data_IF_996734629281
#
_entry.id   IF_996734629281
#
_cell.length_a   1.000
_cell.length_b   1.000
_cell.length_c   1.000
_cell.angle_alpha   90.00
_cell.angle_beta   90.00
_cell.angle_gamma   90.00
#
_symmetry.space_group_name_H-M   'P 1'
#
loop_
_entity.id
_entity.type
_entity.pdbx_description
1 polymer ?
#
# COMPACT_ATOMS: atom_id res chain seq x y z
N UNK A 1 -3.37 -31.80 -22.56
CA UNK A 1 -4.60 -31.68 -21.93
C UNK A 1 -4.94 -31.25 -20.57
N UNK A 2 -5.49 -29.78 -20.35
CA UNK A 2 -6.31 -28.96 -19.08
C UNK A 2 -7.41 -29.91 -18.62
N UNK A 3 -7.48 -30.92 -18.09
CA UNK A 3 -8.76 -30.87 -17.54
C UNK A 3 -9.75 -29.94 -16.78
N UNK A 4 -10.53 -29.67 -17.88
CA UNK A 4 -11.56 -28.27 -17.23
C UNK A 4 -12.13 -28.96 -16.16
N UNK A 5 -12.01 -28.29 -15.03
CA UNK A 5 -12.93 -27.97 -13.92
C UNK A 5 -14.06 -27.09 -14.22
N UNK A 6 -15.10 -28.03 -14.63
CA UNK A 6 -16.52 -27.63 -14.76
C UNK A 6 -17.51 -27.14 -13.32
N UNK A 7 -17.40 -25.97 -12.89
CA UNK A 7 -18.49 -25.92 -11.88
C UNK A 7 -19.40 -25.71 -12.44
N UNK A 8 -20.24 -26.73 -12.02
CA UNK A 8 -21.76 -26.11 -12.71
C UNK A 8 -22.63 -25.39 -11.63
N UNK A 9 -23.37 -24.23 -11.58
CA UNK A 9 -24.35 -23.36 -11.04
C UNK A 9 -23.80 -23.47 -9.98
N UNK A 10 -23.30 -22.94 -9.21
CA UNK A 10 -22.71 -22.43 -8.01
C UNK A 10 -23.58 -20.72 -7.52
N UNK A 11 -24.30 -21.20 -6.28
CA UNK A 11 -24.71 -19.91 -6.07
C UNK A 11 -23.98 -18.47 -5.65
N UNK A 12 -22.69 -18.72 -5.30
CA UNK A 12 -22.16 -17.51 -5.21
C UNK A 12 -20.17 -18.18 -5.66
N UNK A 13 -19.62 -17.01 -5.92
CA UNK A 13 -18.30 -17.14 -6.12
C UNK A 13 -17.44 -17.28 -5.15
N UNK A 14 -16.58 -18.40 -5.52
CA UNK A 14 -16.04 -18.57 -3.85
C UNK A 14 -14.21 -18.55 -4.03
N UNK A 15 -14.00 -16.91 -3.33
CA UNK A 15 -12.84 -16.77 -3.52
C UNK A 15 -11.71 -17.09 -2.48
N UNK A 16 -10.87 -16.73 -2.82
CA UNK A 16 -9.51 -17.42 -1.99
C UNK A 16 -8.71 -16.97 -1.41
N UNK A 17 -8.69 -15.87 -0.19
CA UNK A 17 -7.14 -14.57 -0.02
C UNK A 17 -6.30 -15.49 0.21
N UNK A 18 -4.57 -15.91 -0.41
CA UNK A 18 -3.92 -15.90 0.24
C UNK A 18 -2.62 -15.13 1.08
N UNK A 19 -2.48 -14.96 2.55
CA UNK A 19 -1.29 -13.75 3.15
C UNK A 19 -1.21 -14.72 3.94
N UNK A 20 0.81 -14.14 4.56
CA UNK A 20 1.59 -14.47 5.74
C UNK A 20 1.00 -13.14 6.59
N UNK A 21 0.30 -12.00 6.39
CA UNK A 21 0.28 -10.89 6.32
C UNK A 21 -1.21 -10.37 7.18
N UNK A 22 -1.91 -11.32 7.54
CA UNK A 22 -3.11 -11.01 8.41
C UNK A 22 -3.23 -11.07 9.81
N UNK A 23 -2.22 -9.92 10.03
CA UNK A 23 -1.61 -9.59 10.85
C UNK A 23 -1.98 -7.83 11.26
N UNK A 24 -1.25 -7.25 11.98
CA UNK A 24 -1.13 -5.59 12.44
C UNK A 24 0.10 -5.53 11.56
N UNK A 25 0.02 -5.49 10.17
CA UNK A 25 0.95 -5.49 9.64
C UNK A 25 0.11 -4.77 7.84
N UNK A 26 1.11 -3.98 6.82
CA UNK A 26 0.60 -3.04 6.10
C UNK A 26 -0.70 -3.70 5.59
N UNK A 27 -0.37 -5.03 4.86
CA UNK A 27 -1.32 -5.81 4.01
C UNK A 27 -2.80 -5.63 5.19
N UNK A 28 -2.80 -6.40 6.03
CA UNK A 28 -3.79 -6.82 7.11
C UNK A 28 -4.61 -4.84 7.52
N UNK A 29 -3.58 -3.99 7.65
CA UNK A 29 -4.65 -2.90 7.48
C UNK A 29 -5.00 -2.28 6.40
N UNK A 30 -4.82 -2.90 5.24
CA UNK A 30 -5.32 -2.38 3.80
C UNK A 30 -6.62 -3.02 3.43
N UNK A 31 -6.42 -4.36 3.68
CA UNK A 31 -7.38 -5.03 3.70
C UNK A 31 -8.79 -5.71 4.27
N UNK A 32 -8.27 -5.52 6.03
CA UNK A 32 -9.31 -5.93 6.64
C UNK A 32 -10.89 -5.47 6.57
N UNK A 33 -10.91 -3.56 6.02
CA UNK A 33 -12.21 -3.41 5.46
C UNK A 33 -12.94 -3.93 4.48
N UNK A 34 -11.80 -4.27 3.49
CA UNK A 34 -12.60 -4.68 2.17
C UNK A 34 -12.87 -6.00 2.21
N UNK A 35 -12.46 -7.15 3.08
CA UNK A 35 -12.54 -8.17 3.33
C UNK A 35 -14.07 -8.60 4.22
N UNK A 36 -14.22 -7.36 4.75
CA UNK A 36 -15.53 -7.09 6.12
C UNK A 36 -16.54 -7.05 4.96
N UNK A 37 -16.30 -6.28 3.89
CA UNK A 37 -17.55 -5.47 2.74
C UNK A 37 -18.25 -6.01 1.96
N UNK A 38 -17.47 -7.35 1.64
CA UNK A 38 -17.52 -8.20 0.97
C UNK A 38 -18.53 -8.53 1.07
N UNK A 39 -19.87 -8.78 -0.31
CA UNK A 39 -21.68 -9.11 -0.85
C UNK A 39 -21.70 -10.49 -0.55
N UNK A 40 -21.82 -11.00 1.19
CA UNK A 40 -21.80 -12.52 1.31
C UNK A 40 -22.99 -13.35 0.71
N UNK A 41 -24.48 -12.13 0.05
CA UNK A 41 -24.90 -12.85 -1.30
C UNK A 41 -24.49 -13.59 -2.57
N UNK A 42 -23.57 -12.80 -2.90
CA UNK A 42 -22.69 -12.67 -4.06
C UNK A 42 -21.53 -13.79 -3.98
N UNK A 43 -20.50 -13.56 -2.80
CA UNK A 43 -19.58 -14.31 -2.34
C UNK A 43 -19.10 -15.03 -1.56
N UNK A 44 -18.35 -16.05 -1.37
CA UNK A 44 -18.05 -16.50 -0.60
C UNK A 44 -16.57 -16.91 -0.02
N UNK A 45 -15.77 -16.15 0.59
CA UNK A 45 -14.33 -15.58 1.39
C UNK A 45 -13.66 -16.44 1.91
N UNK A 46 -12.66 -16.96 1.88
CA UNK A 46 -12.17 -17.85 2.54
C UNK A 46 -10.33 -17.33 2.31
N UNK A 47 -10.12 -17.01 3.70
CA UNK A 47 -9.01 -16.58 4.16
C UNK A 47 -7.82 -17.96 4.21
N UNK A 48 -6.40 -18.60 3.53
CA UNK A 48 -5.68 -19.17 3.91
C UNK A 48 -4.43 -18.02 4.67
N UNK A 49 -3.77 -18.66 6.04
CA UNK A 49 -2.89 -17.66 6.65
C UNK A 49 -1.77 -18.29 6.67
N UNK A 50 -1.09 -18.12 6.00
CA UNK A 50 0.77 -18.33 6.01
C UNK A 50 1.58 -17.91 7.41
N UNK A 51 0.90 -17.73 8.69
CA UNK A 51 1.88 -17.37 10.02
C UNK A 51 0.80 -18.18 11.11
N UNK A 52 1.47 -17.88 12.05
CA UNK A 52 0.56 -18.31 13.34
C UNK A 52 0.46 -16.85 14.72
N UNK A 53 0.75 -15.66 14.32
CA UNK A 53 0.74 -14.35 14.65
C UNK A 53 -1.32 -13.78 15.27
N UNK A 54 -1.05 -14.23 15.82
CA UNK A 54 -2.58 -13.77 15.85
C UNK A 54 -2.74 -12.24 16.92
N UNK A 55 -3.15 -11.21 16.60
CA UNK A 55 -3.53 -10.20 17.06
C UNK A 55 -4.67 -9.64 16.89
N UNK A 56 -4.60 -8.13 17.40
CA UNK A 56 -6.39 -7.47 17.45
C UNK A 56 -6.69 -7.22 15.71
N UNK A 57 -5.69 -7.40 14.65
CA UNK A 57 -6.41 -6.96 13.40
C UNK A 57 -6.18 -8.30 13.08
N UNK A 58 -5.54 -9.20 13.23
CA UNK A 58 -6.18 -10.81 12.76
C UNK A 58 -7.39 -11.43 13.51
N UNK A 59 -7.79 -11.03 14.11
CA UNK A 59 -8.70 -11.57 14.95
C UNK A 59 -10.55 -11.25 14.49
N UNK A 60 -10.01 -9.69 13.80
CA UNK A 60 -11.04 -8.97 13.06
C UNK A 60 -10.88 -9.37 11.95
N UNK A 61 -9.94 -9.80 10.91
CA UNK A 61 -9.75 -10.38 9.60
C UNK A 61 -10.57 -11.47 9.64
N UNK A 62 -10.09 -12.32 10.76
CA UNK A 62 -11.04 -13.68 10.90
C UNK A 62 -12.39 -14.06 11.06
N UNK A 63 -12.97 -12.95 11.32
CA UNK A 63 -14.33 -13.02 11.36
C UNK A 63 -14.98 -12.79 10.12
N UNK A 64 -14.17 -11.64 9.38
CA UNK A 64 -14.53 -11.50 8.20
C UNK A 64 -14.89 -12.44 6.99
N UNK A 65 -14.04 -13.82 7.25
CA UNK A 65 -14.30 -14.73 6.02
C UNK A 65 -15.48 -15.77 6.50
N UNK A 66 -15.82 -16.71 5.77
CA UNK A 66 -16.68 -17.85 6.23
C UNK A 66 -15.93 -18.79 6.65
N UNK A 67 -14.74 -19.10 6.38
CA UNK A 67 -13.61 -20.06 6.66
C UNK A 67 -12.16 -19.44 6.91
N UNK A 68 -11.52 -20.13 7.47
CA UNK A 68 -10.01 -19.64 7.95
C UNK A 68 -9.10 -20.69 8.19
N UNK A 69 -8.07 -20.95 7.44
CA UNK A 69 -7.52 -21.57 7.23
C UNK A 69 -5.70 -21.59 7.77
N UNK A 70 -5.32 -21.92 8.69
CA UNK A 70 -3.68 -21.66 9.10
C UNK A 70 -3.34 -22.50 8.21
N UNK A 71 -2.06 -22.40 7.26
CA UNK A 71 -1.87 -22.97 6.03
C UNK A 71 0.01 -23.25 6.56
N UNK A 72 0.35 -22.94 7.41
CA UNK A 72 1.91 -22.00 8.12
C UNK A 72 2.69 -23.68 7.77
N UNK A 73 2.24 -24.66 8.25
CA UNK A 73 2.54 -25.91 8.88
C UNK A 73 2.38 -27.26 7.48
N UNK A 74 1.82 -26.94 6.65
CA UNK A 74 1.08 -27.40 5.32
C UNK A 74 2.00 -27.10 4.42
N UNK A 75 2.26 -28.80 3.39
CA UNK A 75 3.38 -28.36 2.46
C UNK A 75 2.09 -28.10 1.45
N UNK A 76 2.76 -27.53 0.52
CA UNK A 76 2.26 -26.95 -1.04
C UNK A 76 1.03 -27.81 -1.52
N UNK A 77 1.57 -29.21 -1.62
CA UNK A 77 0.57 -29.94 -1.99
C UNK A 77 -0.71 -30.26 -1.17
N UNK A 78 -0.84 -30.04 0.03
CA UNK A 78 -1.72 -30.44 0.68
C UNK A 78 -3.00 -28.65 0.38
N UNK A 79 -2.19 -27.72 0.55
CA UNK A 79 -2.93 -26.67 0.44
C UNK A 79 -3.63 -26.09 -1.08
N UNK A 80 -3.25 -26.76 -2.29
CA UNK A 80 -3.53 -27.08 -3.00
C UNK A 80 -5.04 -28.27 -3.48
N UNK A 81 -4.53 -29.32 -2.44
CA UNK A 81 -5.90 -30.23 -2.50
C UNK A 81 -6.81 -29.78 -1.61
N UNK A 82 -6.78 -28.80 -0.73
CA UNK A 82 -7.37 -28.16 0.23
C UNK A 82 -8.12 -27.46 -0.29
N UNK A 83 -7.30 -26.24 -1.31
CA UNK A 83 -7.98 -24.94 -2.14
C UNK A 83 -8.88 -25.59 -3.04
N UNK A 84 -8.78 -27.11 -4.24
CA UNK A 84 -9.55 -27.84 -4.93
C UNK A 84 -10.69 -28.08 -4.08
N UNK A 85 -10.51 -28.82 -2.75
CA UNK A 85 -11.97 -29.62 -2.56
C UNK A 85 -12.71 -28.51 -1.76
N UNK A 86 -12.40 -27.35 -1.46
CA UNK A 86 -13.38 -26.23 -1.31
C UNK A 86 -13.77 -25.42 -1.94
N UNK A 87 -13.06 -25.68 -3.42
CA UNK A 87 -13.71 -25.73 -4.52
C UNK A 87 -13.49 -23.66 -4.75
N UNK A 88 -12.32 -23.05 -4.39
CA UNK A 88 -11.89 -22.06 -4.96
C UNK A 88 -11.78 -21.75 -6.76
N UNK A 89 -12.40 -20.84 -7.04
CA UNK A 89 -12.83 -19.98 -8.35
C UNK A 89 -11.61 -19.18 -8.74
N UNK A 90 -10.97 -18.35 -7.78
CA UNK A 90 -10.69 -17.23 -7.74
C UNK A 90 -9.48 -17.38 -6.57
N UNK A 91 -7.93 -17.51 -6.64
CA UNK A 91 -7.36 -17.51 -5.86
C UNK A 91 -6.56 -16.10 -5.83
N UNK A 92 -6.58 -15.56 -4.72
CA UNK A 92 -5.94 -14.13 -4.70
C UNK A 92 -4.25 -14.38 -3.71
N UNK A 93 -3.26 -14.06 -4.20
CA UNK A 93 -2.02 -13.71 -3.77
C UNK A 93 -1.72 -12.61 -2.96
N UNK A 94 -1.85 -11.97 -1.92
CA UNK A 94 -1.69 -10.83 -1.13
C UNK A 94 0.19 -10.85 -1.00
N UNK A 95 0.78 -11.38 -1.14
CA UNK A 95 2.52 -11.24 -0.82
C UNK A 95 3.18 -11.50 -2.13
N UNK A 96 3.25 -12.35 -3.15
CA UNK A 96 3.78 -12.45 -3.89
C UNK A 96 5.43 -12.46 -3.29
N UNK A 97 6.48 -12.16 -3.78
CA UNK A 97 7.88 -12.26 -3.59
C UNK A 97 8.30 -11.48 -1.98
N UNK A 98 7.18 -11.60 -1.61
CA UNK A 98 7.68 -10.96 -0.12
C UNK A 98 7.93 -12.23 1.25
N UNK A 99 8.28 -12.10 2.09
CA UNK A 99 9.03 -12.28 3.10
C UNK A 99 7.62 -13.21 3.74
N UNK A 100 8.06 -14.58 3.92
CA UNK A 100 6.90 -15.80 4.20
C UNK A 100 5.88 -15.71 3.43
N UNK A 101 6.11 -15.87 2.32
CA UNK A 101 5.38 -15.73 0.91
C UNK A 101 4.59 -17.24 0.65
N UNK A 102 3.66 -17.54 0.12
CA UNK A 102 3.65 -19.09 -0.97
C UNK A 102 3.52 -18.53 -2.64
N UNK A 103 4.07 -17.87 -2.55
CA UNK A 103 3.70 -17.90 -3.89
C UNK A 103 4.39 -18.70 -5.01
N UNK A 104 4.96 -19.85 -4.37
CA UNK A 104 5.49 -21.17 -5.48
C UNK A 104 3.90 -21.98 -5.93
N UNK A 105 2.75 -21.91 -4.55
CA UNK A 105 1.54 -22.71 -5.36
C UNK A 105 1.05 -22.07 -6.48
N UNK A 106 1.41 -20.91 -6.86
CA UNK A 106 0.68 -20.02 -7.94
C UNK A 106 1.59 -20.38 -9.00
N UNK A 107 2.66 -20.54 -8.90
CA UNK A 107 3.16 -21.76 -10.15
C UNK A 107 2.76 -22.66 -10.80
N UNK A 108 1.41 -23.47 -9.90
CA UNK A 108 0.58 -24.39 -10.49
C UNK A 108 -0.52 -24.11 -10.75
N UNK A 109 -1.10 -24.72 -11.51
CA UNK A 109 -2.62 -24.56 -12.05
C UNK A 109 -3.52 -24.83 -10.77
N UNK A 110 -4.19 -24.07 -9.49
CA UNK A 110 -4.67 -25.14 -8.79
C UNK A 110 -6.48 -24.42 -8.45
N UNK A 111 -6.40 -23.77 -9.13
CA UNK A 111 -7.86 -22.94 -9.24
C UNK A 111 -8.32 -22.58 -10.73
N UNK A 112 -9.33 -21.96 -11.20
CA UNK A 112 -9.87 -21.33 -12.42
C UNK A 112 -9.03 -20.13 -12.94
N UNK A 113 -9.14 -19.25 -11.76
CA UNK A 113 -8.57 -17.56 -11.83
C UNK A 113 -7.39 -17.59 -10.31
N UNK A 114 -6.31 -16.93 -11.04
CA UNK A 114 -5.32 -16.91 -9.78
C UNK A 114 -4.80 -15.39 -10.08
N UNK A 115 -4.85 -14.35 -9.17
CA UNK A 115 -4.47 -13.20 -9.25
C UNK A 115 -3.92 -12.66 -7.99
N UNK A 116 -2.64 -11.67 -8.77
CA UNK A 116 -1.16 -11.15 -7.77
C UNK A 116 -2.42 -10.08 -7.89
N UNK A 117 -2.16 -9.31 -6.20
CA UNK A 117 -2.90 -8.23 -5.61
C UNK A 117 -2.12 -7.57 -4.47
N UNK A 118 -1.88 -6.39 -4.78
CA UNK A 118 -1.04 -5.34 -3.62
C UNK A 118 0.33 -5.82 -2.43
N UNK A 119 0.57 -6.72 -2.28
CA UNK A 119 1.63 -7.39 -1.59
C UNK A 119 2.78 -7.11 -1.99
N UNK A 120 3.62 -7.30 -3.40
CA UNK A 120 4.27 -7.30 -4.38
C UNK A 120 3.89 -5.72 -5.72
N UNK A 121 4.97 -5.20 -5.47
CA UNK A 121 4.45 -4.03 -6.65
C UNK A 121 5.10 -3.98 -8.17
N UNK A 122 4.71 -5.02 -8.48
CA UNK A 122 5.43 -5.48 -9.64
C UNK A 122 4.64 -6.71 -10.48
N UNK A 123 5.15 -6.84 -11.55
CA UNK A 123 4.44 -8.36 -12.38
C UNK A 123 5.46 -9.51 -11.56
N UNK A 124 4.47 -10.52 -11.65
CA UNK A 124 5.07 -11.91 -10.67
C UNK A 124 5.60 -12.27 -11.62
N UNK A 125 5.68 -12.78 -12.97
CA UNK A 125 6.38 -13.12 -14.04
C UNK A 125 5.47 -14.47 -13.90
N UNK A 126 4.87 -14.99 -13.48
CA UNK A 126 4.15 -16.16 -13.21
C UNK A 126 3.63 -16.41 -14.09
N UNK A 127 3.78 -17.11 -15.11
CA UNK A 127 2.98 -17.79 -16.29
C UNK A 127 1.58 -18.48 -15.63
N UNK A 128 1.12 -19.06 -14.42
CA UNK A 128 -0.32 -18.79 -14.05
C UNK A 128 -0.91 -18.22 -13.45
N UNK A 129 -0.14 -16.85 -13.18
CA UNK A 129 -1.35 -15.97 -12.70
C UNK A 129 -1.56 -14.96 -13.87
N UNK A 130 -3.12 -14.59 -13.70
CA UNK A 130 -4.31 -14.48 -15.22
C UNK A 130 -3.74 -13.24 -14.77
N UNK A 131 -4.27 -12.51 -13.78
CA UNK A 131 -4.76 -11.00 -13.40
C UNK A 131 -3.52 -10.22 -12.29
N UNK A 132 -3.54 -8.84 -12.69
CA UNK A 132 -2.55 -8.09 -11.31
C UNK A 132 -3.92 -6.74 -11.71
N UNK A 133 -4.19 -6.57 -10.11
CA UNK A 133 -5.27 -5.04 -10.25
C UNK A 133 -4.53 -4.05 -9.92
N UNK A 134 -4.76 -3.18 -10.41
CA UNK A 134 -3.71 -1.91 -10.97
C UNK A 134 -4.92 -1.09 -11.08
N UNK A 135 -4.41 0.55 -11.12
CA UNK A 135 -4.77 1.94 -11.46
C UNK A 135 -3.99 2.48 -13.14
N UNK A 136 -4.61 2.67 -13.59
CA UNK A 136 -4.44 3.63 -14.65
C UNK A 136 -2.63 4.68 -14.07
N UNK A 137 -2.78 5.23 -13.33
CA UNK A 137 -2.03 5.77 -12.50
C UNK A 137 -0.79 5.20 -12.61
N UNK A 138 -1.11 3.96 -11.46
CA UNK A 138 -0.01 3.25 -11.38
C UNK A 138 0.85 2.40 -12.52
N UNK A 139 -0.06 1.62 -13.74
CA UNK A 139 0.15 0.83 -14.89
C UNK A 139 -0.39 1.43 -15.64
N UNK A 140 0.58 3.14 -16.95
CA UNK A 140 -0.06 3.79 -17.89
C UNK A 140 -0.42 2.35 -18.96
N UNK A 141 -0.58 2.79 -19.67
CA UNK A 141 -1.26 2.12 -21.17
C UNK A 141 0.13 1.51 -21.64
N UNK A 142 1.20 1.81 -22.36
CA UNK A 142 2.55 2.16 -22.53
C UNK A 142 3.48 1.19 -21.86
N UNK A 143 2.81 0.39 -20.43
CA UNK A 143 3.59 0.20 -19.74
C UNK A 143 3.15 -1.26 -19.72
N UNK A 144 1.86 -1.58 -19.74
CA UNK A 144 1.30 -2.70 -19.71
C UNK A 144 1.72 -4.16 -20.27
N UNK A 145 3.03 -3.54 -21.94
CA UNK A 145 4.28 -4.46 -21.95
C UNK A 145 4.94 -5.26 -21.45
N UNK A 146 4.97 -4.61 -20.10
CA UNK A 146 6.11 -4.93 -19.48
C UNK A 146 5.39 -6.28 -18.22
N UNK A 147 4.26 -6.42 -18.78
CA UNK A 147 3.30 -7.69 -17.68
C UNK A 147 3.11 -8.41 -18.07
N UNK A 148 3.59 -9.45 -17.21
CA UNK A 148 3.09 -10.93 -17.76
C UNK A 148 1.25 -11.31 -17.77
N UNK A 149 0.39 -10.74 -16.54
CA UNK A 149 -0.42 -10.80 -16.16
C UNK A 149 -1.24 -9.71 -16.78
N UNK A 150 -2.61 -10.05 -17.23
CA UNK A 150 -3.56 -9.22 -17.78
C UNK A 150 -3.72 -8.19 -16.27
N UNK A 151 -3.93 -6.76 -17.10
CA UNK A 151 -4.07 -5.90 -15.93
C UNK A 151 -5.50 -5.49 -15.39
N UNK A 152 -6.39 -6.00 -14.46
CA UNK A 152 -7.54 -5.27 -13.83
C UNK A 152 -7.13 -4.09 -13.20
N UNK A 153 -8.09 -3.21 -14.30
CA UNK A 153 -7.59 -1.68 -14.14
C UNK A 153 -8.57 -1.05 -13.11
N UNK A 154 -8.87 -0.87 -12.07
CA UNK A 154 -9.74 -0.49 -11.18
C UNK A 154 -10.03 1.60 -11.06
N UNK A 155 -10.84 2.14 -10.77
CA UNK A 155 -11.68 3.32 -12.05
C UNK A 155 -10.61 4.29 -10.83
N UNK A 156 -10.34 4.22 -9.98
CA UNK A 156 -9.82 5.22 -9.00
C UNK A 156 -8.05 5.26 -8.26
N UNK A 157 -7.85 4.30 -7.26
CA UNK A 157 -6.70 3.69 -6.97
C UNK A 157 -6.63 1.98 -6.90
N UNK A 158 -6.18 1.34 -6.88
CA UNK A 158 -5.41 0.01 -6.38
C UNK A 158 -5.45 0.06 -5.17
N UNK A 159 -4.75 1.03 -4.27
CA UNK A 159 -4.74 0.45 -2.65
C UNK A 159 -5.87 0.66 -1.94
N UNK A 160 -6.86 -0.74 -1.91
CA UNK A 160 -7.76 -0.26 -0.91
C UNK A 160 -7.14 0.62 0.45
N UNK A 161 -8.35 1.13 1.22
CA UNK A 161 -7.78 1.48 2.82
C UNK A 161 -9.07 1.20 4.00
N UNK A 162 -8.58 1.29 4.92
CA UNK A 162 -9.28 0.97 5.94
C UNK A 162 -9.98 2.28 6.60
N UNK A 163 -11.07 2.50 6.17
CA UNK A 163 -11.99 3.96 6.69
C UNK A 163 -12.09 4.56 8.63
N UNK A 164 -12.24 2.70 8.90
CA UNK A 164 -12.53 2.33 10.47
C UNK A 164 -10.95 2.33 11.20
N UNK A 165 -10.17 3.02 10.63
CA UNK A 165 -8.79 2.60 11.37
C UNK A 165 -8.86 3.59 12.58
N UNK A 166 -8.72 2.79 13.78
CA UNK A 166 -8.39 2.93 15.18
C UNK A 166 -7.16 4.00 15.35
N UNK A 167 -7.52 5.11 15.55
CA UNK A 167 -6.52 6.31 16.04
C UNK A 167 -6.86 6.08 17.89
N UNK A 168 -5.42 6.61 18.69
CA UNK A 168 -5.50 6.51 20.08
C UNK A 168 -6.46 8.26 20.30
N UNK A 169 -6.88 7.99 21.67
CA UNK A 169 -7.08 9.21 22.09
C UNK A 169 -6.13 10.19 23.25
N UNK A 170 -5.04 9.72 23.30
CA UNK A 170 -3.93 10.36 23.90
C UNK A 170 -3.41 11.73 22.75
N UNK A 171 -3.22 12.82 23.00
CA UNK A 171 -2.56 14.13 22.90
C UNK A 171 -0.53 13.37 22.84
N UNK A 172 -0.26 13.87 21.61
CA UNK A 172 1.83 13.12 21.63
C UNK A 172 1.62 14.93 21.70
N UNK A 173 2.83 15.15 21.91
CA UNK A 173 3.61 16.49 21.61
C UNK A 173 5.01 16.22 20.81
N UNK A 174 5.60 17.51 20.34
CA UNK A 174 6.44 17.68 19.51
C UNK A 174 7.79 17.06 20.23
N UNK A 175 7.65 17.61 21.55
CA UNK A 175 8.43 17.71 23.02
C UNK A 175 8.94 16.47 23.41
N UNK A 176 8.09 15.24 23.35
CA UNK A 176 8.13 13.64 23.43
C UNK A 176 9.15 13.61 22.69
N UNK A 177 9.51 13.73 21.19
CA UNK A 177 10.19 13.31 20.22
C UNK A 177 11.33 13.99 20.09
N UNK A 178 11.73 14.95 20.92
CA UNK A 178 12.89 16.20 20.84
C UNK A 178 12.51 16.99 20.15
N UNK A 179 12.17 17.37 19.47
CA UNK A 179 11.05 18.54 18.16
C UNK A 179 10.69 19.20 18.63
N UNK A 180 11.28 20.88 18.65
CA UNK A 180 10.86 22.21 19.52
C UNK A 180 9.54 22.71 18.31
N UNK A 181 8.62 23.33 19.27
CA UNK A 181 7.43 23.98 18.72
C UNK A 181 7.52 24.46 17.31
N UNK A 182 8.67 25.57 17.51
CA UNK A 182 8.96 26.36 16.68
C UNK A 182 9.64 25.97 14.78
N UNK A 183 9.93 24.27 15.27
CA UNK A 183 10.39 24.01 13.77
C UNK A 183 9.43 23.76 12.65
N UNK A 184 10.06 23.56 11.39
CA UNK A 184 9.13 23.02 10.24
C UNK A 184 9.53 21.49 10.71
N UNK A 185 8.21 20.53 10.26
CA UNK A 185 9.06 19.21 10.56
C UNK A 185 8.03 18.31 9.14
N UNK A 186 9.71 18.09 8.44
CA UNK A 186 9.45 17.18 7.34
C UNK A 186 9.77 15.92 7.95
N UNK A 187 9.15 14.93 7.54
CA UNK A 187 9.12 13.58 7.72
C UNK A 187 9.28 12.45 6.40
N UNK A 188 9.57 11.50 7.08
CA UNK A 188 10.13 10.39 5.97
C UNK A 188 10.02 9.05 6.69
N UNK A 189 8.33 8.38 7.39
CA UNK A 189 8.63 7.39 7.80
C UNK A 189 9.02 5.56 6.75
N UNK A 190 9.23 6.36 5.64
CA UNK A 190 9.81 4.67 5.25
C UNK A 190 11.02 4.21 5.79
N UNK A 191 11.09 2.69 5.71
CA UNK A 191 11.99 1.88 5.67
C UNK A 191 13.42 2.75 5.37
N UNK A 192 14.84 2.76 6.23
CA UNK A 192 15.77 3.15 5.73
C UNK A 192 16.17 2.69 4.21
N UNK A 193 16.24 1.46 3.87
CA UNK A 193 16.17 0.94 2.73
C UNK A 193 15.84 1.54 1.68
N UNK A 194 15.32 2.34 1.86
CA UNK A 194 14.38 2.85 0.79
C UNK A 194 15.43 4.63 0.59
N UNK A 195 16.24 4.77 1.46
CA UNK A 195 17.10 6.13 1.36
C UNK A 195 18.09 5.96 1.09
N UNK A 196 18.45 6.34 -0.80
CA UNK A 196 19.56 6.07 -1.26
C UNK A 196 19.95 7.69 -1.15
N UNK A 197 21.73 7.85 -1.60
CA UNK A 197 22.86 9.26 -1.32
C UNK A 197 21.93 10.04 -2.01
N UNK A 198 21.09 10.07 -3.38
CA UNK A 198 20.45 11.22 -4.24
C UNK A 198 19.36 11.61 -3.55
N UNK A 199 18.00 10.56 -2.79
CA UNK A 199 17.58 11.29 -2.29
C UNK A 199 17.29 12.37 -1.39
N UNK A 200 18.59 11.89 -0.41
CA UNK A 200 19.61 12.26 0.86
C UNK A 200 20.08 13.49 0.48
N UNK A 201 20.61 13.85 -0.54
CA UNK A 201 20.84 15.07 -1.17
C UNK A 201 20.04 15.76 -1.21
N UNK A 202 18.97 15.49 -1.98
CA UNK A 202 17.24 16.44 -1.66
C UNK A 202 17.36 16.86 -0.38
N UNK A 203 17.31 16.03 0.81
CA UNK A 203 16.72 16.12 1.96
C UNK A 203 17.77 17.12 2.54
N UNK A 204 19.05 17.29 2.74
CA UNK A 204 19.80 17.82 2.99
C UNK A 204 20.09 19.62 2.07
N UNK A 205 19.94 19.70 0.94
CA UNK A 205 19.12 20.67 0.27
C UNK A 205 17.83 21.85 1.01
N UNK A 206 17.33 20.68 1.20
CA UNK A 206 15.79 21.29 1.81
C UNK A 206 16.12 21.78 3.09
N UNK A 207 17.10 20.97 3.38
CA UNK A 207 17.03 21.51 5.28
C UNK A 207 18.35 22.54 4.85
N UNK A 208 19.05 22.83 4.61
CA UNK A 208 20.33 24.11 4.31
C UNK A 208 19.29 25.23 3.91
N UNK A 209 18.19 24.93 3.26
CA UNK A 209 17.46 26.24 2.24
C UNK A 209 15.99 26.66 4.03
N UNK A 210 15.68 25.70 4.96
CA UNK A 210 15.39 25.98 5.74
C UNK A 210 15.60 25.89 7.20
N UNK A 211 16.49 26.98 7.49
CA UNK A 211 17.47 27.04 8.78
C UNK A 211 16.73 26.21 10.50
N UNK A 212 15.14 26.52 10.40
CA UNK A 212 14.41 26.02 11.83
C UNK A 212 13.69 25.01 11.37
N UNK A 213 14.17 23.79 10.77
CA UNK A 213 13.96 22.42 10.47
C UNK A 213 14.42 21.24 10.92
N UNK A 214 13.67 20.50 10.89
CA UNK A 214 14.04 18.86 10.97
C UNK A 214 13.68 18.01 10.27
N UNK A 215 14.27 16.90 9.69
CA UNK A 215 13.75 15.64 9.32
C UNK A 215 13.59 14.21 10.15
N UNK A 216 12.41 14.13 10.50
CA UNK A 216 12.03 13.01 11.42
C UNK A 216 11.82 11.74 10.38
N UNK A 217 12.37 10.80 10.97
CA UNK A 217 12.50 9.89 10.41
C UNK A 217 12.45 8.08 11.44
N UNK A 218 12.16 7.53 10.62
CA UNK A 218 11.46 5.88 11.47
C UNK A 218 13.03 5.29 11.77
N UNK A 219 13.11 4.81 13.16
CA UNK A 219 14.21 4.50 13.55
C UNK A 219 14.12 3.05 13.15
N UNK A 220 15.09 2.26 12.50
CA UNK A 220 15.75 1.06 11.73
C UNK A 220 16.76 -0.01 13.12
N UNK A 221 17.09 0.85 12.91
CA UNK A 221 18.79 0.05 13.80
C UNK A 221 19.71 1.33 14.29
N UNK A 222 20.70 0.81 15.26
CA UNK A 222 21.54 1.87 15.44
C UNK A 222 22.77 2.35 14.17
N UNK A 223 22.94 1.14 13.48
CA UNK A 223 23.78 1.28 12.50
C UNK A 223 23.39 1.93 11.16
N UNK A 224 21.83 2.12 11.09
CA UNK A 224 21.49 3.28 10.20
C UNK A 224 21.13 4.31 10.66
N UNK A 225 20.56 4.58 12.05
CA UNK A 225 20.81 6.11 12.45
C UNK A 225 22.09 6.62 12.44
N UNK A 226 23.37 6.03 13.13
CA UNK A 226 24.68 6.23 12.94
C UNK A 226 24.89 6.67 11.74
N UNK A 227 24.73 6.27 10.32
CA UNK A 227 25.14 6.12 9.04
C UNK A 227 24.66 7.78 8.81
N UNK A 228 23.09 7.65 8.74
CA UNK A 228 22.03 8.79 8.24
C UNK A 228 22.63 10.20 8.92
N UNK A 229 23.06 9.87 10.36
CA UNK A 229 23.75 11.09 10.48
C UNK A 229 25.04 11.82 10.27
N UNK A 230 25.84 10.58 10.30
CA UNK A 230 27.29 11.00 9.25
C UNK A 230 27.20 11.10 8.06
N UNK A 231 26.09 10.41 7.27
CA UNK A 231 25.81 11.21 5.62
C UNK A 231 25.48 12.83 5.37
N UNK A 232 24.66 13.28 6.92
CA UNK A 232 24.08 14.65 7.35
C UNK A 232 25.44 15.84 7.75
N UNK A 233 26.85 14.91 8.11
CA UNK A 233 27.62 16.20 8.63
C UNK A 233 28.66 16.12 7.31
N UNK A 234 28.59 14.75 6.29
CA UNK A 234 29.57 15.05 5.04
C UNK A 234 28.40 16.02 4.50
N UNK A 235 27.42 16.34 4.43
CA UNK A 235 26.87 17.28 3.40
C UNK A 235 26.80 18.72 4.38
N UNK A 236 27.16 19.05 5.18
CA UNK A 236 27.22 19.84 5.93
C UNK A 236 26.08 20.50 6.54
N UNK A 237 25.00 19.78 7.06
CA UNK A 237 24.14 19.57 7.96
C UNK A 237 24.06 19.04 9.18
N UNK A 238 24.16 19.91 10.47
CA UNK A 238 24.05 19.46 11.76
C UNK A 238 23.28 18.03 11.83
N UNK A 239 23.59 16.74 12.38
CA UNK A 239 23.35 15.66 12.37
C UNK A 239 22.12 15.79 13.67
N UNK A 240 21.96 16.73 14.54
CA UNK A 240 20.98 16.71 15.29
C UNK A 240 19.08 17.25 14.67
N UNK A 241 19.53 17.86 13.43
CA UNK A 241 18.17 18.11 12.68
C UNK A 241 17.44 16.76 12.07
N UNK A 242 18.31 15.53 12.19
CA UNK A 242 18.41 14.16 11.70
C UNK A 242 17.66 13.70 13.24
N UNK A 243 16.25 13.57 13.67
CA UNK A 243 15.28 13.23 14.55
C UNK A 243 14.92 11.60 13.93
N UNK A 244 15.02 10.40 14.94
CA UNK A 244 14.46 9.40 15.07
C UNK A 244 13.54 9.32 16.02
N UNK A 245 12.39 8.29 15.33
CA UNK A 245 11.14 7.95 16.37
C UNK A 245 11.70 5.97 16.26
N UNK A 246 10.73 5.81 17.46
CA UNK A 246 11.07 3.98 17.65
C UNK A 246 9.53 3.88 16.99
N UNK A 247 9.62 2.50 16.38
CA UNK A 247 8.36 2.05 16.38
C UNK A 247 7.38 1.78 16.94
N UNK A 248 6.07 1.94 16.76
CA UNK A 248 5.10 1.84 17.73
C UNK A 248 3.93 1.10 17.13
N UNK A 249 2.61 1.21 18.13
CA UNK A 249 0.94 0.52 17.50
C UNK A 249 0.85 1.44 16.20
N UNK A 250 0.19 0.54 15.38
CA UNK A 250 -0.18 1.39 13.82
C UNK A 250 -0.98 2.60 14.56
N UNK A 251 -1.89 2.52 15.62
CA UNK A 251 -2.85 3.46 15.98
C UNK A 251 -1.84 4.38 16.67
N UNK A 252 -0.79 4.33 17.02
CA UNK A 252 -0.11 6.07 17.50
C UNK A 252 0.62 6.19 16.57
N UNK A 253 1.04 5.34 15.44
CA UNK A 253 2.13 5.75 14.33
C UNK A 253 1.12 6.48 13.81
N UNK A 254 -0.05 6.51 13.41
CA UNK A 254 -1.38 7.67 12.71
C UNK A 254 -1.42 8.56 13.30
N UNK A 255 -1.75 8.70 14.40
CA UNK A 255 -1.40 10.26 15.84
C UNK A 255 0.09 10.97 15.14
N UNK A 256 1.27 10.35 15.16
CA UNK A 256 2.44 11.02 14.80
C UNK A 256 2.07 11.42 13.42
N UNK A 257 1.78 11.30 12.64
CA UNK A 257 1.89 12.37 11.69
C UNK A 257 1.28 13.50 11.65
N UNK A 258 0.59 13.78 12.36
CA UNK A 258 -0.37 15.20 13.04
C UNK A 258 0.85 16.06 13.27
N UNK A 259 2.03 15.60 13.91
CA UNK A 259 3.24 16.61 14.35
C UNK A 259 3.67 16.98 13.22
N UNK A 260 4.00 16.26 12.20
CA UNK A 260 4.73 16.80 10.98
C UNK A 260 4.22 18.12 10.23
N UNK A 261 4.91 18.47 8.81
CA UNK A 261 4.08 19.63 8.25
C UNK A 261 4.27 19.24 6.59
N UNK A 262 5.16 18.34 6.64
CA UNK A 262 4.98 17.62 4.90
C UNK A 262 5.76 16.70 5.23
N UNK A 263 5.41 15.47 4.37
CA UNK A 263 6.38 14.27 4.22
C UNK A 263 6.98 14.29 3.02
N UNK A 264 8.44 13.94 3.12
CA UNK A 264 9.25 13.76 1.79
C UNK A 264 9.23 12.28 1.60
N UNK A 265 8.90 12.40 0.31
CA UNK A 265 8.35 10.91 -0.01
C UNK A 265 9.77 10.32 -0.84
N UNK A 266 10.35 9.21 -0.49
CA UNK A 266 11.86 8.26 -1.29
C UNK A 266 11.06 8.06 -2.59
N UNK A 267 12.42 8.02 -3.41
CA UNK A 267 12.84 7.56 -4.82
C UNK A 267 13.59 6.86 -5.38
N UNK A 268 13.80 5.95 -5.89
CA UNK A 268 12.61 5.74 -6.62
C UNK A 268 12.14 4.54 -6.12
N UNK A 269 11.98 4.08 -4.80
CA UNK A 269 11.03 3.31 -4.07
C UNK A 269 10.19 3.92 -3.40
N UNK A 270 9.11 4.76 -3.47
CA UNK A 270 8.03 5.48 -2.88
C UNK A 270 7.22 4.98 -1.47
N UNK A 271 6.61 5.75 -1.16
CA UNK A 271 5.80 5.42 -0.32
C UNK A 271 4.46 4.77 -0.64
N UNK A 272 4.08 3.68 0.01
CA UNK A 272 3.10 3.07 -0.47
C UNK A 272 1.81 3.16 0.65
N UNK A 273 1.93 2.29 1.92
CA UNK A 273 1.14 2.11 3.39
C UNK A 273 1.25 3.65 3.87
N UNK A 274 2.69 3.72 3.76
CA UNK A 274 2.90 4.96 4.66
C UNK A 274 2.18 6.44 4.02
N UNK A 275 2.33 6.38 2.44
CA UNK A 275 1.76 7.51 2.28
C UNK A 275 0.53 7.50 2.18
N UNK A 276 -0.87 6.50 2.31
CA UNK A 276 -2.03 6.18 2.35
C UNK A 276 -2.29 6.47 3.96
N UNK A 277 -1.57 6.29 5.03
CA UNK A 277 -1.33 7.00 6.35
C UNK A 277 -1.29 8.46 6.82
N UNK A 278 -0.43 9.27 6.01
CA UNK A 278 -0.03 10.32 6.18
C UNK A 278 -1.21 11.40 5.29
N UNK A 279 -1.89 10.40 4.69
CA UNK A 279 -3.21 11.13 3.81
C UNK A 279 -3.77 11.13 4.52
N UNK A 280 -4.50 10.15 5.30
CA UNK A 280 -5.20 9.46 6.68
C UNK A 280 -5.17 10.45 7.29
N UNK A 281 -4.23 10.72 8.11
CA UNK A 281 -3.82 11.74 9.03
C UNK A 281 -4.08 12.91 8.73
N UNK A 282 -4.04 13.33 7.69
CA UNK A 282 -4.15 14.64 7.02
C UNK A 282 -2.54 15.21 6.67
N UNK A 283 -1.54 15.23 6.88
CA UNK A 283 -0.45 15.10 6.26
C UNK A 283 -0.30 15.18 4.70
N UNK A 284 -0.26 16.17 4.31
CA UNK A 284 0.52 16.42 2.99
C UNK A 284 1.71 15.58 2.67
N UNK A 285 1.97 14.94 1.31
CA UNK A 285 3.31 14.35 0.96
C UNK A 285 3.53 14.76 -0.56
N UNK A 286 4.82 14.86 -0.66
CA UNK A 286 5.69 15.26 -1.83
C UNK A 286 6.38 13.74 -2.56
N UNK A 287 6.18 13.59 -3.50
CA UNK A 287 6.61 12.51 -4.16
C UNK A 287 7.49 12.73 -6.05
N UNK A 288 8.27 12.32 -6.34
CA UNK A 288 8.52 11.93 -7.55
C UNK A 288 7.91 10.59 -8.36
N UNK A 289 7.33 11.13 -9.37
CA UNK A 289 7.21 9.96 -10.20
C UNK A 289 7.61 9.25 -10.99
N UNK A 290 8.03 7.86 -10.65
CA UNK A 290 8.88 7.29 -11.75
C UNK A 290 8.00 6.69 -13.29
N UNK A 291 8.82 5.19 -13.51
CA UNK A 291 8.61 4.53 -14.46
C UNK A 291 7.93 2.86 -13.83
N UNK A 292 8.71 2.96 -12.84
CA UNK A 292 8.14 1.95 -12.27
C UNK A 292 7.10 1.57 -11.59
N UNK A 293 6.38 0.25 -11.06
CA UNK A 293 5.38 0.77 -10.27
C UNK A 293 5.17 1.26 -8.70
N UNK A 294 6.39 0.95 -8.18
CA UNK A 294 6.33 1.06 -6.92
C UNK A 294 7.01 2.67 -6.88
N UNK A 295 7.38 3.04 -7.86
CA UNK A 295 7.79 4.48 -7.65
C UNK A 295 6.39 5.25 -8.34
N UNK A 296 5.07 4.78 -8.63
CA UNK A 296 4.02 5.20 -9.11
C UNK A 296 2.97 5.41 -8.15
N UNK A 297 2.78 4.50 -6.48
CA UNK A 297 2.00 3.51 -5.61
C UNK A 297 1.42 5.69 -5.05
N UNK A 298 2.75 6.27 -4.57
CA UNK A 298 2.25 7.46 -3.82
C UNK A 298 1.80 8.53 -4.83
N UNK A 299 2.31 8.84 -6.35
CA UNK A 299 1.49 9.48 -7.41
C UNK A 299 0.13 9.05 -7.76
N UNK A 300 -0.37 7.25 -7.37
CA UNK A 300 -1.65 7.10 -7.62
C UNK A 300 -2.61 7.75 -6.96
N UNK A 301 -1.98 7.73 -5.23
CA UNK A 301 -2.54 8.20 -4.07
C UNK A 301 -3.26 9.41 -3.99
N UNK A 302 -2.17 10.64 -4.89
CA UNK A 302 -2.28 11.89 -4.82
C UNK A 302 -3.45 11.95 -5.77
N UNK A 303 -3.15 11.32 -6.82
CA UNK A 303 -4.09 11.70 -7.81
C UNK A 303 -5.72 11.55 -7.42
N UNK A 304 -5.63 10.32 -6.90
CA UNK A 304 -7.22 9.87 -6.67
C UNK A 304 -7.92 10.87 -5.41
N UNK A 305 -7.26 11.40 -4.37
CA UNK A 305 -7.10 12.21 -3.43
C UNK A 305 -7.70 13.57 -4.19
N UNK A 306 -6.92 13.88 -5.47
CA UNK A 306 -6.88 15.40 -5.92
C UNK A 306 -6.16 16.42 -5.28
N UNK A 307 -4.80 15.98 -5.24
CA UNK A 307 -3.67 16.80 -4.87
C UNK A 307 -2.71 16.46 -5.85
N UNK A 308 -2.55 16.33 -7.43
CA UNK A 308 -2.16 16.41 -8.42
C UNK A 308 -0.91 17.47 -7.94
N UNK A 309 -0.90 18.65 -7.65
CA UNK A 309 0.43 19.24 -7.41
C UNK A 309 1.26 18.71 -6.52
N UNK A 310 1.33 17.85 -5.70
CA UNK A 310 2.53 17.08 -4.63
C UNK A 310 3.19 16.32 -5.86
N UNK A 311 2.41 16.24 -7.17
CA UNK A 311 3.39 14.78 -7.52
C UNK A 311 4.64 15.87 -8.97
N UNK A 312 5.31 15.58 -8.18
CA UNK A 312 7.16 16.40 -8.81
C UNK A 312 7.45 15.12 -10.23
N UNK A 313 8.36 15.45 -11.67
CA UNK A 313 8.91 14.19 -12.33
C UNK A 313 10.50 14.20 -12.14
N UNK A 314 11.08 15.78 -11.51
CA UNK A 314 12.68 15.48 -11.08
C UNK A 314 12.91 15.58 -9.33
N UNK A 315 14.11 15.72 -8.75
CA UNK A 315 15.18 16.19 -7.87
C UNK A 315 14.60 17.16 -8.27
N UNK A 316 15.13 17.70 -8.78
CA UNK A 316 14.88 19.35 -8.73
C UNK A 316 13.64 20.05 -8.44
N UNK A 317 12.41 19.50 -9.22
CA UNK A 317 11.06 20.13 -8.92
C UNK A 317 10.56 19.63 -7.36
N UNK A 318 11.16 18.44 -7.05
CA UNK A 318 10.91 18.28 -5.72
C UNK A 318 11.56 18.55 -4.50
N UNK A 319 12.57 19.36 -4.90
CA UNK A 319 13.53 20.06 -3.62
C UNK A 319 12.78 21.61 -3.64
N UNK A 320 12.42 21.98 -4.91
CA UNK A 320 12.17 23.24 -4.99
C UNK A 320 10.45 23.62 -4.61
N UNK A 321 9.79 22.33 -5.10
CA UNK A 321 8.18 22.35 -3.99
C UNK A 321 8.04 22.11 -3.01
N UNK A 322 9.08 21.64 -1.97
CA UNK A 322 9.27 21.32 -0.41
C UNK A 322 9.57 22.70 -0.03
N UNK A 323 10.53 23.02 -0.55
CA UNK A 323 11.20 24.78 0.15
C UNK A 323 10.32 25.70 -0.45
N UNK A 324 9.27 25.35 -1.12
CA UNK A 324 8.63 26.48 -1.15
C UNK A 324 7.47 26.65 -0.36
N UNK A 325 6.97 25.40 -0.43
CA UNK A 325 5.94 24.77 0.66
C UNK A 325 6.04 25.35 1.85
N UNK A 326 7.32 25.08 2.21
CA UNK A 326 7.72 25.28 3.95
C UNK A 326 7.93 26.66 3.93
N UNK A 327 8.28 27.31 2.77
CA UNK A 327 8.68 29.51 3.28
C UNK A 327 7.22 30.19 3.24
N UNK A 328 6.14 28.74 2.79
CA UNK A 328 5.06 29.70 2.20
C UNK A 328 3.49 29.01 3.21
N UNK A 329 3.62 29.85 4.47
CA UNK A 329 2.97 28.88 5.63
C UNK A 329 1.24 29.12 4.95
N UNK A 330 0.92 30.16 3.80
CA UNK A 330 -0.61 30.07 3.33
C UNK A 330 -0.97 29.05 2.75
N UNK A 331 0.61 28.83 1.68
CA UNK A 331 -0.10 27.86 1.09
C UNK A 331 0.16 25.98 1.08
N UNK A 332 0.72 26.09 2.28
CA UNK A 332 0.80 24.88 3.71
C UNK A 332 -0.69 24.79 3.97
N UNK A 333 -1.12 25.39 4.38
CA UNK A 333 -2.10 25.66 4.94
C UNK A 333 -3.74 25.49 4.48
N UNK A 334 -3.76 25.84 3.31
CA UNK A 334 -4.39 25.68 2.20
C UNK A 334 -4.31 24.22 1.42
N UNK A 335 -3.02 23.78 1.25
CA UNK A 335 -3.03 22.07 1.15
C UNK A 335 -4.05 21.04 2.08
N UNK A 336 -3.04 21.89 3.24
CA UNK A 336 -3.63 20.92 4.54
C UNK A 336 -5.58 21.19 4.47
N UNK A 337 -5.74 22.51 4.13
CA UNK A 337 -7.88 22.36 4.08
C UNK A 337 -8.05 21.68 3.25
N UNK A 338 -7.51 21.17 2.01
CA UNK A 338 -7.77 20.86 0.65
C UNK A 338 -7.97 19.20 0.80
N UNK A 339 -6.91 18.76 1.50
CA UNK A 339 -6.76 17.58 2.15
C UNK A 339 -7.61 16.82 3.34
N UNK A 340 -7.84 18.09 3.67
CA UNK A 340 -9.21 17.48 4.87
C UNK A 340 -10.44 17.55 4.50
N UNK A 341 -10.70 18.56 3.63
CA UNK A 341 -11.86 18.40 2.91
C UNK A 341 -11.90 16.81 2.06
N UNK A 342 -11.14 16.53 0.85
CA UNK A 342 -10.83 15.76 0.24
C UNK A 342 -10.61 14.24 0.93
N UNK A 343 -9.72 14.16 1.81
CA UNK A 343 -10.65 12.72 2.79
C UNK A 343 -11.65 12.12 3.30
N UNK A 344 -12.50 13.03 3.09
CA UNK A 344 -13.96 13.23 3.61
C UNK A 344 -14.82 12.76 1.94
N UNK A 345 -14.56 13.09 0.80
CA UNK A 345 -15.17 13.27 -0.21
C UNK A 345 -14.34 12.56 -1.52
N UNK A 346 -12.99 12.30 -1.22
CA UNK A 346 -12.46 11.53 -2.07
C UNK A 346 -13.04 10.05 -2.40
N UNK A 347 -12.92 9.11 -3.23
CA UNK A 347 -13.16 7.75 -3.59
C UNK A 347 -12.07 7.01 -2.30
N UNK A 348 -10.71 7.53 -2.40
CA UNK A 348 -9.57 6.79 -1.60
C UNK A 348 -10.00 6.07 -0.76
N UNK A 349 -10.61 7.01 0.39
CA UNK A 349 -11.28 6.27 1.87
C UNK A 349 -12.34 5.87 2.03
N UNK A 350 -12.82 5.95 0.74
CA UNK A 350 -14.37 5.07 0.71
C UNK A 350 -14.38 3.19 0.14
N UNK A 351 -14.06 3.04 1.66
CA UNK A 351 -13.97 1.23 1.28
C UNK A 351 -14.99 0.50 0.75
N UNK A 352 -16.16 1.36 1.01
CA UNK A 352 -17.46 0.05 0.38
C UNK A 352 -17.44 0.34 -1.02
N UNK A 353 -17.35 1.77 -1.95
CA UNK A 353 -17.49 1.73 -3.19
C UNK A 353 -15.69 1.02 -4.11
N UNK A 354 -14.95 0.86 -2.99
CA UNK A 354 -13.44 0.44 -3.66
C UNK A 354 -13.81 -1.14 -3.78
N UNK A 355 -14.57 -2.00 -2.52
CA UNK A 355 -15.09 -2.98 -2.51
C UNK A 355 -15.98 -3.59 -3.41
N UNK A 356 -17.18 -2.63 -4.29
CA UNK A 356 -18.05 -2.65 -5.04
C UNK A 356 -17.83 -2.55 -6.45
N UNK A 357 -16.26 -2.02 -6.54
CA UNK A 357 -15.85 -2.02 -7.85
C UNK A 357 -15.08 -3.14 -8.19
N UNK A 358 -14.02 -4.04 -6.69
CA UNK A 358 -13.11 -5.15 -6.93
C UNK A 358 -14.23 -6.16 -7.14
N UNK A 359 -15.55 -6.26 -6.72
CA UNK A 359 -16.36 -7.32 -6.92
C UNK A 359 -16.97 -6.95 -8.16
N UNK A 360 -17.16 -6.05 -8.75
CA UNK A 360 -17.55 -5.90 -10.44
C UNK A 360 -16.32 -6.71 -11.21
N UNK A 361 -15.12 -6.36 -10.87
CA UNK A 361 -13.90 -7.20 -11.51
C UNK A 361 -14.12 -8.92 -11.82
N UNK A 362 -14.28 -9.36 -10.31
CA UNK A 362 -14.50 -10.54 -9.72
C UNK A 362 -15.41 -11.27 -10.38
N UNK A 363 -16.72 -10.11 -10.95
CA UNK A 363 -17.95 -10.78 -11.79
C UNK A 363 -17.51 -11.36 -12.79
N UNK A 364 -16.76 -9.76 -13.36
CA UNK A 364 -16.33 -9.88 -15.02
C UNK A 364 -15.53 -10.90 -15.40
N UNK A 365 -14.03 -11.43 -14.76
CA UNK A 365 -13.59 -12.35 -14.88
C UNK A 365 -14.13 -13.53 -14.74
N UNK A 366 -14.72 -14.04 -13.69
CA UNK A 366 -15.81 -14.92 -13.88
C UNK A 366 -16.55 -15.48 -14.67
N UNK A 367 -16.97 -14.59 -15.27
CA UNK A 367 -18.23 -14.58 -16.42
C UNK A 367 -17.34 -15.11 -17.56
N UNK A 368 -16.36 -14.15 -17.98
CA UNK A 368 -15.10 -14.56 -19.28
C UNK A 368 -14.78 -15.75 -18.78
N UNK A 369 -13.89 -16.32 -17.10
CA UNK A 369 -14.02 -17.45 -17.68
C UNK A 369 -14.65 -18.38 -18.58
N UNK A 370 -15.83 -18.65 -17.41
CA UNK A 370 -17.19 -19.75 -17.57
C UNK A 370 -17.66 -19.43 -18.95
N UNK A 371 -17.25 -18.59 -19.88
CA UNK A 371 -17.98 -18.37 -21.09
C UNK A 371 -16.49 -19.11 -21.63
N UNK A 372 -15.19 -19.91 -21.46
CA UNK A 372 -13.90 -20.17 -22.11
C UNK A 372 -13.34 -18.85 -22.88
N UNK A 373 -13.49 -17.81 -22.54
CA UNK A 373 -12.63 -16.64 -23.11
C UNK A 373 -11.33 -16.67 -22.40
N UNK A 374 -9.92 -15.98 -23.56
CA UNK A 374 -8.52 -15.99 -22.65
C UNK A 374 -9.30 -14.45 -22.33
N UNK A 375 -8.47 -14.91 -20.93
CA UNK A 375 -7.43 -13.69 -20.22
C UNK A 375 -7.51 -12.15 -21.00
N UNK A 376 -7.95 -11.13 -20.55
CA UNK A 376 -7.69 -9.65 -21.43
C UNK A 376 -7.67 -8.65 -20.21
N UNK A 377 -7.09 -7.51 -20.47
CA UNK A 377 -7.40 -6.48 -19.80
C UNK A 377 -8.46 -5.99 -19.39
N UNK A 378 -8.95 -5.85 -18.16
CA UNK A 378 -10.40 -5.53 -17.63
C UNK A 378 -10.53 -4.11 -16.64
N UNK A 379 -11.15 -3.32 -17.74
CA UNK A 379 -11.38 -1.75 -17.22
C UNK A 379 -13.14 -1.69 -16.25
N UNK A 380 -12.92 -1.01 -15.16
CA UNK A 380 -14.11 -1.16 -14.25
C UNK A 380 -13.98 0.56 -14.09
N UNK A 381 -15.46 0.66 -14.62
CA UNK A 381 -15.66 2.21 -14.64
C UNK A 381 -17.00 2.03 -13.69
#
# INVERSE_FOLDING_TARGET
MLNKIIHNNKEKIVIGYFSSDFKDHAIGQLTVELLELHDKKKFEIIGFYNDNIEDHLTIRIKKSFSKFYNIKNLINSKVISLTKDLGVDIAIDLNGYTKNSRVDIFSERFCPLQISFLGYPGTSGIKNIDYLIADKNLIPEKNKKYYTEKIIYLPNCYQPSDSRRLVIDKKLTRSEFNIKNDQFVFCCFNTAHKINPKIFDCWANILRAIDNSVIWLLENNNISQKNLKQEAILRKIDPDRIVFCKRTSSQEHIKRYQLADLFLDTFPYGAHTTANEALFSGLPIITIIGESFQSRVCSSLLTTIGLKELITNSYEEYENLAINIAKNTQKLQSIKENLKINIKNSPLFKSKFYTENLEKAYINIYERHNNNLEPEHIYIN
#
